data_IF_032066949659
#
_entry.id   IF_032066949659
#
_cell.length_a   1.000
_cell.length_b   1.000
_cell.length_c   1.000
_cell.angle_alpha   90.00
_cell.angle_beta   90.00
_cell.angle_gamma   90.00
#
_symmetry.space_group_name_H-M   'P 1'
#
loop_
_entity.id
_entity.type
_entity.pdbx_description
1 polymer ?
#
# COMPACT_ATOMS: atom_id res chain seq x y z
N UNK A 1 -11.87 -11.92 -1.00
CA UNK A 1 -11.91 -12.21 -2.38
C UNK A 1 -13.25 -12.23 -3.34
N UNK A 2 -12.92 -11.57 -4.40
CA UNK A 2 -13.93 -11.88 -4.83
C UNK A 2 -14.59 -13.17 -5.42
N UNK A 3 -15.87 -13.43 -5.52
CA UNK A 3 -16.49 -14.81 -5.98
C UNK A 3 -15.82 -15.24 -7.85
N UNK A 4 -15.65 -16.58 -7.57
CA UNK A 4 -15.60 -16.91 -9.12
C UNK A 4 -16.19 -16.43 -10.33
N UNK A 5 -17.22 -16.17 -10.26
CA UNK A 5 -18.64 -15.22 -11.57
C UNK A 5 -17.81 -13.99 -11.54
N UNK A 6 -17.17 -13.21 -10.82
CA UNK A 6 -16.91 -11.76 -10.51
C UNK A 6 -15.66 -11.51 -11.83
N UNK A 7 -15.80 -10.68 -12.94
CA UNK A 7 -14.97 -10.11 -13.97
C UNK A 7 -14.00 -9.27 -13.34
N UNK A 8 -12.79 -10.52 -13.17
CA UNK A 8 -11.79 -9.45 -12.28
C UNK A 8 -10.66 -8.21 -13.15
N UNK A 9 -10.72 -8.28 -14.66
CA UNK A 9 -10.35 -7.17 -15.12
C UNK A 9 -10.92 -5.98 -15.09
N UNK A 10 -12.30 -5.84 -14.53
CA UNK A 10 -13.31 -4.56 -13.99
C UNK A 10 -13.06 -4.57 -12.24
N UNK A 11 -12.87 -6.27 -11.65
CA UNK A 11 -12.58 -5.63 -10.65
C UNK A 11 -12.05 -4.87 -9.83
N UNK A 12 -10.09 -5.39 -10.46
CA UNK A 12 -9.64 -4.35 -10.06
C UNK A 12 -9.01 -3.00 -9.97
N UNK A 13 -8.97 -2.18 -9.38
CA UNK A 13 -8.32 -0.63 -9.88
C UNK A 13 -7.69 -0.37 -9.36
N UNK A 14 -7.07 0.60 -9.45
CA UNK A 14 -5.58 1.15 -9.05
C UNK A 14 -6.03 1.81 -7.48
N UNK A 15 -4.43 1.95 -6.74
CA UNK A 15 -4.74 2.34 -5.25
C UNK A 15 -5.55 3.99 -5.47
N UNK A 16 -5.88 4.22 -4.21
CA UNK A 16 -7.01 5.38 -4.68
C UNK A 16 -6.50 6.77 -4.99
N UNK A 17 -5.04 6.61 -4.08
CA UNK A 17 -4.15 8.06 -3.81
C UNK A 17 -3.20 8.24 -5.40
N UNK A 18 -3.88 7.57 -6.33
CA UNK A 18 -3.10 7.46 -7.48
C UNK A 18 -3.61 8.30 -8.86
N UNK A 19 -3.25 9.41 -9.63
CA UNK A 19 -3.89 10.00 -10.63
C UNK A 19 -4.88 10.74 -9.88
N UNK A 20 -4.31 11.68 -9.00
CA UNK A 20 -4.96 12.61 -8.23
C UNK A 20 -5.57 13.95 -8.26
N UNK A 21 -4.64 14.04 -9.84
CA UNK A 21 -4.73 15.30 -10.85
C UNK A 21 -5.27 15.15 -11.97
N UNK A 22 -5.63 14.01 -12.46
CA UNK A 22 -6.17 13.31 -13.46
C UNK A 22 -7.29 12.81 -13.83
N UNK A 23 -8.76 13.01 -13.79
CA UNK A 23 -9.92 12.94 -13.65
C UNK A 23 -10.11 11.93 -14.97
N UNK A 24 -9.75 12.22 -16.24
CA UNK A 24 -9.99 11.41 -16.86
C UNK A 24 -9.87 10.27 -16.96
N UNK A 25 -8.36 10.13 -16.43
CA UNK A 25 -8.26 8.49 -15.92
C UNK A 25 -9.42 7.59 -15.07
N UNK A 26 -9.89 8.58 -14.06
CA UNK A 26 -10.76 7.94 -13.17
C UNK A 26 -12.05 8.02 -13.99
N UNK A 27 -12.79 8.86 -14.94
CA UNK A 27 -13.97 8.44 -16.04
C UNK A 27 -13.59 7.29 -16.52
N UNK A 28 -12.32 7.14 -16.88
CA UNK A 28 -12.41 5.97 -18.21
C UNK A 28 -11.95 4.36 -17.16
N UNK A 29 -11.58 4.70 -15.97
CA UNK A 29 -12.37 3.63 -14.32
C UNK A 29 -13.52 3.39 -14.87
N UNK A 30 -14.75 4.51 -14.59
CA UNK A 30 -15.94 4.45 -14.60
C UNK A 30 -16.48 3.90 -15.86
N UNK A 31 -16.09 4.11 -16.75
CA UNK A 31 -16.64 3.58 -18.42
C UNK A 31 -16.53 1.95 -18.46
N UNK A 32 -15.14 1.55 -17.87
CA UNK A 32 -14.72 0.09 -17.80
C UNK A 32 -15.40 -0.97 -17.05
N UNK A 33 -15.65 -0.11 -15.86
CA UNK A 33 -16.58 -0.65 -14.43
C UNK A 33 -18.02 -0.75 -14.84
N UNK A 34 -18.35 0.15 -15.56
CA UNK A 34 -20.01 -0.09 -16.06
C UNK A 34 -21.11 -0.37 -14.19
N UNK A 35 -22.01 -0.94 -15.19
CA UNK A 35 -22.19 -1.41 -13.45
C UNK A 35 -21.58 -2.90 -12.83
N UNK A 36 -21.14 -3.18 -13.41
CA UNK A 36 -19.85 -4.62 -12.85
C UNK A 36 -19.55 -4.20 -11.43
N UNK A 37 -19.53 -5.39 -10.58
CA UNK A 37 -18.69 -5.31 -8.85
C UNK A 37 -17.49 -4.54 -9.14
N UNK A 38 -17.10 -3.83 -8.28
CA UNK A 38 -15.36 -3.39 -8.38
C UNK A 38 -14.97 -2.85 -7.50
N UNK A 39 -13.75 -2.74 -6.87
CA UNK A 39 -12.86 -2.12 -6.37
C UNK A 39 -13.43 -0.82 -5.99
N UNK A 40 -13.34 0.04 -7.07
CA UNK A 40 -14.12 1.61 -7.54
C UNK A 40 -15.29 1.80 -6.87
N UNK A 41 -15.92 0.78 -5.62
CA UNK A 41 -17.63 0.96 -5.23
C UNK A 41 -16.78 0.67 -4.37
N UNK A 42 -15.87 0.29 -3.49
CA UNK A 42 -15.42 0.18 -2.13
C UNK A 42 -14.24 1.05 -1.77
N UNK A 43 -14.16 2.57 -2.79
CA UNK A 43 -13.03 3.02 -2.30
C UNK A 43 -13.44 4.15 -2.91
N UNK A 44 -12.71 5.28 -2.19
CA UNK A 44 -12.99 6.81 -2.72
C UNK A 44 -11.55 7.14 -3.24
N UNK A 45 -12.22 7.56 -4.58
CA UNK A 45 -10.76 8.11 -5.29
C UNK A 45 -10.38 9.30 -4.69
N UNK A 46 -8.99 9.89 -4.24
CA UNK A 46 -8.89 10.96 -3.61
C UNK A 46 -8.99 12.31 -4.82
N UNK A 47 -8.89 12.30 -5.54
CA UNK A 47 -9.60 13.11 -6.36
C UNK A 47 -10.67 13.86 -6.22
N UNK A 48 -11.65 13.19 -5.27
CA UNK A 48 -12.96 13.51 -4.96
C UNK A 48 -12.70 13.96 -3.25
N UNK A 49 -11.49 13.57 -2.71
CA UNK A 49 -11.39 13.94 -1.24
C UNK A 49 -12.08 15.67 -0.87
N UNK A 50 -12.25 15.60 -0.21
CA UNK A 50 -13.04 16.93 0.28
C UNK A 50 -13.41 18.12 -0.68
N UNK A 51 -14.18 17.25 -1.70
CA UNK A 51 -14.91 17.92 -2.67
C UNK A 51 -16.25 17.76 -2.42
N UNK A 52 -17.30 18.59 -3.27
CA UNK A 52 -18.81 18.49 -2.85
C UNK A 52 -19.29 16.76 -3.62
N UNK A 53 -20.26 16.15 -2.89
CA UNK A 53 -20.49 14.88 -2.76
C UNK A 53 -19.96 14.06 -2.35
N UNK A 54 -18.87 14.34 -1.42
CA UNK A 54 -17.99 13.76 -0.46
C UNK A 54 -18.71 12.53 0.64
N UNK A 55 -19.97 13.02 1.38
CA UNK A 55 -20.49 12.28 2.23
C UNK A 55 -21.14 11.62 1.11
N UNK A 56 -22.10 11.63 0.47
CA UNK A 56 -22.75 10.93 -0.80
C UNK A 56 -22.00 9.87 -0.98
N UNK A 57 -21.08 10.05 -1.72
CA UNK A 57 -20.03 9.02 -2.01
C UNK A 57 -19.29 8.01 -1.44
N UNK A 58 -19.35 8.25 0.14
CA UNK A 58 -19.20 7.75 1.41
C UNK A 58 -20.34 6.81 2.04
N UNK A 59 -21.16 7.24 1.26
CA UNK A 59 -22.51 6.82 2.18
C UNK A 59 -22.67 5.50 1.08
N UNK A 60 -22.29 5.47 -0.55
CA UNK A 60 -22.73 4.68 -1.09
C UNK A 60 -21.34 3.30 -1.08
N UNK A 61 -20.50 3.67 -0.70
CA UNK A 61 -19.25 2.87 -0.75
C UNK A 61 -19.37 2.33 0.67
N UNK A 62 -19.74 2.50 1.48
CA UNK A 62 -20.17 1.49 2.77
C UNK A 62 -21.98 0.52 2.37
N UNK A 63 -22.43 1.57 1.52
CA UNK A 63 -23.52 0.35 1.12
C UNK A 63 -23.26 -0.62 0.08
N UNK A 64 -22.19 -0.30 -0.47
CA UNK A 64 -21.68 -1.22 -1.46
C UNK A 64 -20.84 -2.57 -1.08
N UNK A 65 -20.09 -1.80 0.21
CA UNK A 65 -19.47 -3.46 1.30
C UNK A 65 -20.75 -3.86 1.63
N UNK A 66 -21.47 -3.65 2.11
CA UNK A 66 -22.58 -4.31 2.60
C UNK A 66 -23.27 -5.38 1.40
N UNK A 67 -23.99 -4.44 0.33
CA UNK A 67 -24.49 -5.31 -0.59
C UNK A 67 -23.54 -6.37 -1.11
N UNK A 68 -22.24 -6.03 -1.29
CA UNK A 68 -20.89 -6.91 -2.02
C UNK A 68 -21.19 -8.01 -0.54
N UNK A 69 -21.10 -8.39 0.67
CA UNK A 69 -21.36 -9.50 1.79
C UNK A 69 -22.51 -10.21 1.61
N UNK A 70 -23.53 -9.73 1.48
CA UNK A 70 -24.57 -10.01 1.38
C UNK A 70 -24.99 -10.73 0.07
N UNK A 71 -24.69 -10.57 -0.93
CA UNK A 71 -25.50 -10.85 -2.18
C UNK A 71 -23.94 -11.84 -2.64
N UNK A 72 -22.76 -12.27 -2.15
CA UNK A 72 -22.09 -13.18 -1.79
C UNK A 72 -20.54 -12.92 -3.23
N UNK A 73 -21.43 -11.38 -3.53
CA UNK A 73 -19.81 -11.30 -4.55
C UNK A 73 -18.51 -11.14 -3.72
N UNK A 74 -18.96 -11.20 -2.73
CA UNK A 74 -17.21 -11.50 -1.75
C UNK A 74 -17.23 -12.85 -1.68
N UNK A 75 -16.36 -13.76 -1.29
CA UNK A 75 -16.13 -15.15 -0.77
C UNK A 75 -15.04 -14.90 0.61
N UNK A 76 -15.20 -15.33 1.20
CA UNK A 76 -14.52 -16.40 2.64
C UNK A 76 -13.56 -17.40 2.56
N UNK A 77 -12.15 -16.90 2.06
CA UNK A 77 -10.94 -18.06 1.74
C UNK A 77 -10.37 -18.71 3.14
N UNK A 78 -11.08 -18.35 4.46
CA UNK A 78 -10.09 -18.56 5.73
C UNK A 78 -8.97 -18.13 5.27
N UNK A 79 -8.01 -18.76 6.59
CA UNK A 79 -6.77 -17.80 7.24
C UNK A 79 -5.97 -18.01 6.49
N UNK A 80 -4.28 -17.22 5.97
CA UNK A 80 -3.59 -17.34 5.34
C UNK A 80 -3.67 -16.19 4.29
N UNK A 81 -2.11 -15.96 4.22
CA UNK A 81 -1.43 -15.07 2.77
C UNK A 81 -1.79 -15.50 1.40
N UNK A 82 -1.97 -13.98 0.85
CA UNK A 82 -1.98 -14.09 -0.51
C UNK A 82 -0.21 -13.83 -1.32
N UNK A 83 0.23 -14.98 -1.55
CA UNK A 83 1.34 -14.10 -2.62
C UNK A 83 0.88 -13.78 -3.98
N UNK A 84 1.66 -12.68 -4.18
CA UNK A 84 1.24 -12.36 -5.72
C UNK A 84 2.29 -11.84 -6.24
N UNK A 85 2.20 -12.22 -7.89
CA UNK A 85 3.27 -11.83 -8.85
C UNK A 85 2.31 -10.38 -9.55
N UNK A 86 3.18 -9.31 -10.05
CA UNK A 86 2.93 -8.69 -10.75
C UNK A 86 3.97 -7.94 -11.75
N UNK A 87 3.34 -8.00 -13.04
CA UNK A 87 4.26 -7.81 -13.86
C UNK A 87 3.99 -6.50 -14.67
N UNK A 88 4.73 -5.48 -14.87
CA UNK A 88 4.54 -3.99 -15.65
C UNK A 88 5.78 -3.14 -15.96
N UNK A 89 5.45 -3.14 -17.59
CA UNK A 89 6.80 -2.04 -18.32
C UNK A 89 8.16 -3.35 -18.28
N UNK A 90 7.97 -4.60 -17.96
CA UNK A 90 8.63 -5.41 -18.61
C UNK A 90 9.24 -5.86 -17.17
N UNK A 91 9.07 -5.40 -16.40
CA UNK A 91 9.39 -5.90 -14.91
C UNK A 91 8.12 -6.71 -14.22
N UNK A 92 8.66 -7.24 -13.49
CA UNK A 92 7.94 -8.47 -12.26
C UNK A 92 8.55 -8.27 -10.83
N UNK A 93 7.66 -8.12 -9.70
CA UNK A 93 7.77 -8.02 -8.66
C UNK A 93 6.88 -8.91 -8.03
N UNK A 94 7.54 -9.74 -6.34
CA UNK A 94 6.66 -10.51 -6.02
C UNK A 94 6.36 -9.63 -5.13
N UNK A 95 5.07 -9.94 -3.94
CA UNK A 95 4.40 -9.00 -2.84
C UNK A 95 3.43 -10.51 -2.13
N UNK A 96 3.77 -10.27 -0.91
CA UNK A 96 2.87 -11.11 0.49
C UNK A 96 1.85 -10.50 1.26
N UNK A 97 0.48 -10.29 0.45
CA UNK A 97 -0.31 -9.53 1.05
C UNK A 97 -0.73 -10.70 2.48
N UNK A 98 -0.37 -9.48 3.50
CA UNK A 98 -0.74 -9.53 5.05
C UNK A 98 -1.43 -8.77 6.09
N UNK A 99 -1.89 -9.20 6.68
CA UNK A 99 -2.14 -8.03 8.05
C UNK A 99 -1.37 -7.90 8.97
N UNK A 100 -0.59 -6.61 9.15
CA UNK A 100 0.32 -6.25 10.20
C UNK A 100 -0.50 -5.20 11.46
N UNK A 101 -0.09 -6.13 12.58
CA UNK A 101 -0.84 -5.16 14.00
C UNK A 101 -0.13 -4.06 14.40
N UNK A 102 -1.08 -2.80 14.21
CA UNK A 102 -0.93 -1.50 14.57
C UNK A 102 -0.61 -1.04 15.90
N UNK A 103 -0.55 -2.09 17.06
CA UNK A 103 0.20 -1.79 18.02
C UNK A 103 1.59 -2.39 17.63
N UNK A 104 2.23 -2.54 16.90
CA UNK A 104 3.77 -2.39 16.60
C UNK A 104 4.00 -1.59 15.89
N UNK A 105 2.92 -0.39 15.44
CA UNK A 105 3.32 0.78 14.24
C UNK A 105 3.17 2.26 15.31
N UNK A 106 4.11 3.02 15.57
CA UNK A 106 4.13 4.81 15.79
C UNK A 106 4.68 5.34 14.33
N UNK A 107 3.74 6.04 14.42
CA UNK A 107 4.38 7.17 13.05
C UNK A 107 4.60 8.76 13.71
N UNK A 108 5.20 8.82 14.83
CA UNK A 108 5.69 9.53 15.92
C UNK A 108 7.11 10.19 15.59
N UNK A 109 7.90 11.06 15.03
CA UNK A 109 9.23 11.61 14.64
C UNK A 109 10.33 10.81 15.63
N UNK A 110 11.02 9.71 14.97
CA UNK A 110 11.84 9.53 16.13
C UNK A 110 11.42 7.97 16.38
N UNK A 111 10.08 7.55 16.12
CA UNK A 111 9.70 6.31 16.59
C UNK A 111 10.98 5.03 16.30
N UNK A 112 10.56 4.17 17.94
CA UNK A 112 11.74 2.79 17.31
C UNK A 112 10.84 1.77 17.37
N UNK A 113 9.99 1.40 17.05
CA UNK A 113 8.46 0.46 16.78
C UNK A 113 9.34 -0.37 15.65
N UNK A 114 8.64 -1.62 15.66
CA UNK A 114 9.64 -2.40 14.60
C UNK A 114 8.57 -2.23 13.03
N UNK A 115 7.67 -2.02 13.51
CA UNK A 115 7.05 -1.08 12.01
C UNK A 115 7.33 0.72 11.38
N UNK A 116 7.84 1.35 10.60
CA UNK A 116 7.83 2.83 10.83
C UNK A 116 7.64 3.29 10.20
N UNK A 117 7.29 4.93 9.63
CA UNK A 117 7.22 5.42 8.40
C UNK A 117 8.42 5.84 7.95
N UNK A 118 7.82 6.24 6.84
CA UNK A 118 9.13 6.58 5.70
C UNK A 118 9.70 7.64 5.41
N UNK A 119 8.72 8.64 5.67
CA UNK A 119 8.42 10.00 5.79
C UNK A 119 7.56 10.97 6.90
N UNK A 120 7.80 11.87 7.15
CA UNK A 120 6.90 12.77 8.38
C UNK A 120 5.53 12.54 7.89
N UNK A 121 4.90 11.94 8.58
CA UNK A 121 2.94 12.10 8.66
C UNK A 121 2.68 13.44 8.78
N UNK A 122 2.20 14.31 8.13
CA UNK A 122 0.99 15.15 7.81
C UNK A 122 0.08 14.40 8.75
N UNK A 123 -0.40 15.15 9.86
CA UNK A 123 -1.58 14.75 10.61
C UNK A 123 -2.53 15.42 10.37
N UNK A 124 -2.57 16.79 9.46
CA UNK A 124 -3.80 17.11 8.78
C UNK A 124 -4.37 16.50 7.85
N UNK A 125 -3.68 15.50 6.94
CA UNK A 125 -3.84 14.48 6.40
C UNK A 125 -5.01 13.17 6.49
N UNK A 126 -4.62 13.11 8.05
CA UNK A 126 -5.34 11.95 8.74
C UNK A 126 -7.02 12.24 8.90
N UNK A 127 -7.67 12.92 9.43
CA UNK A 127 -9.07 13.06 9.55
C UNK A 127 -9.81 13.20 8.33
N UNK A 128 -9.27 13.70 6.63
CA UNK A 128 -10.21 13.46 5.74
C UNK A 128 -10.45 11.98 5.42
N UNK A 129 -9.17 10.91 5.34
CA UNK A 129 -9.15 9.40 5.47
C UNK A 129 -9.84 8.62 6.20
N UNK A 130 -9.92 9.21 7.87
CA UNK A 130 -10.36 8.81 8.71
C UNK A 130 -12.14 8.62 8.30
N UNK A 131 -12.58 9.07 7.69
CA UNK A 131 -13.75 9.59 7.67
C UNK A 131 -14.23 8.70 6.36
N UNK A 132 -13.55 7.94 5.84
CA UNK A 132 -13.88 7.46 4.83
C UNK A 132 -13.66 5.88 5.51
N UNK A 133 -12.58 5.44 6.55
CA UNK A 133 -12.54 4.28 7.24
C UNK A 133 -13.38 4.12 8.40
N UNK A 134 -13.85 5.40 8.93
CA UNK A 134 -14.30 5.08 10.22
C UNK A 134 -16.19 4.59 9.71
N UNK A 135 -16.07 3.33 10.61
CA UNK A 135 -17.38 2.07 9.99
C UNK A 135 -17.37 1.27 8.79
N UNK A 136 -16.26 1.23 8.02
CA UNK A 136 -16.19 0.78 7.14
C UNK A 136 -15.95 -0.97 7.28
N UNK A 137 -16.15 -2.08 6.31
CA UNK A 137 -16.62 -3.38 7.09
C UNK A 137 -15.32 -4.12 6.42
N UNK A 138 -15.06 -3.39 5.07
CA UNK A 138 -13.92 -4.12 4.40
C UNK A 138 -12.68 -3.66 4.35
N UNK A 139 -11.44 -3.92 4.33
CA UNK A 139 -10.30 -3.32 4.13
C UNK A 139 -9.78 -3.75 2.59
N UNK A 140 -9.39 -2.54 2.09
CA UNK A 140 -8.46 -3.10 0.58
C UNK A 140 -7.23 -2.97 0.74
N UNK A 141 -6.11 -4.01 0.35
CA UNK A 141 -4.55 -3.47 0.43
C UNK A 141 -4.10 -2.68 -0.92
N UNK A 142 -3.98 -1.53 -0.64
CA UNK A 142 -3.05 -0.58 -1.02
C UNK A 142 -1.81 -0.31 -0.56
N UNK A 143 -1.53 -0.39 0.71
CA UNK A 143 -0.18 -0.36 1.48
C UNK A 143 0.72 -0.90 1.08
N UNK A 144 1.76 -0.37 0.65
CA UNK A 144 2.84 -1.24 0.15
C UNK A 144 3.68 -0.94 1.40
N UNK A 145 4.41 -1.94 2.33
CA UNK A 145 5.64 -2.34 3.34
C UNK A 145 6.71 -3.28 2.40
N UNK A 146 8.13 -2.64 3.22
CA UNK A 146 9.33 -2.92 2.88
C UNK A 146 9.66 -4.18 3.98
N UNK A 147 10.49 -4.80 3.42
CA UNK A 147 11.55 -5.89 4.34
C UNK A 147 12.69 -5.56 3.61
N UNK A 148 13.89 -5.74 4.56
CA UNK A 148 14.96 -5.41 3.59
C UNK A 148 15.88 -6.86 4.25
N UNK A 149 15.51 -7.83 3.11
CA UNK A 149 16.21 -9.70 2.91
C UNK A 149 16.61 -9.49 1.40
N UNK A 150 18.31 -9.19 2.09
CA UNK A 150 19.09 -9.14 1.08
C UNK A 150 19.34 -10.71 0.37
N UNK A 151 18.63 -11.64 0.94
CA UNK A 151 19.27 -13.23 0.97
C UNK A 151 17.76 -13.79 0.37
N UNK A 152 16.89 -13.06 0.08
CA UNK A 152 15.90 -13.73 -0.68
C UNK A 152 15.31 -14.66 -0.03
N UNK A 153 14.88 -14.50 1.44
CA UNK A 153 14.33 -15.85 2.54
C UNK A 153 13.04 -15.86 2.78
N UNK A 154 12.22 -14.66 2.50
CA UNK A 154 11.03 -14.52 2.97
C UNK A 154 9.66 -14.90 1.78
N UNK A 155 9.71 -14.33 0.86
CA UNK A 155 8.88 -13.85 -0.68
C UNK A 155 9.55 -14.60 -1.17
N UNK A 156 10.61 -14.45 -1.86
CA UNK A 156 11.38 -15.55 -3.19
C UNK A 156 10.85 -16.80 -2.77
N UNK A 157 11.24 -17.70 -1.65
CA UNK A 157 10.81 -19.15 -1.64
C UNK A 157 9.71 -19.14 -2.04
N UNK A 158 8.57 -18.80 -1.60
CA UNK A 158 7.11 -18.86 -2.17
C UNK A 158 6.98 -19.00 -3.61
N UNK A 159 7.24 -17.99 -4.39
CA UNK A 159 8.09 -17.90 -5.88
C UNK A 159 7.45 -19.65 -6.06
N UNK A 160 8.89 -19.96 -6.04
CA UNK A 160 9.12 -21.69 -6.38
C UNK A 160 8.48 -22.70 -5.89
N UNK A 161 7.26 -22.34 -4.82
CA UNK A 161 7.01 -23.55 -4.05
C UNK A 161 5.37 -23.55 -4.59
N UNK A 162 5.08 -22.14 -5.25
CA UNK A 162 3.77 -21.99 -5.93
C UNK A 162 3.42 -21.79 -7.10
N UNK A 163 4.72 -21.94 -8.30
CA UNK A 163 4.67 -21.85 -9.59
C UNK A 163 3.83 -23.07 -10.21
N UNK A 164 3.76 -24.22 -9.75
CA UNK A 164 2.81 -25.29 -10.08
C UNK A 164 1.95 -25.39 -9.04
N UNK A 165 1.02 -24.41 -8.30
CA UNK A 165 0.07 -24.68 -7.46
C UNK A 165 -1.23 -24.21 -8.40
N UNK A 166 -2.56 -24.12 -8.11
CA UNK A 166 -3.75 -23.41 -8.82
C UNK A 166 -3.80 -22.01 -8.21
N UNK A 167 -3.70 -20.96 -9.11
CA UNK A 167 -4.06 -19.63 -8.87
C UNK A 167 -5.01 -19.31 -8.14
N UNK A 168 -5.26 -18.66 -7.55
CA UNK A 168 -6.16 -17.70 -6.80
C UNK A 168 -7.22 -16.84 -7.96
N UNK A 169 -5.95 -16.11 -9.09
CA UNK A 169 -6.46 -15.50 -9.87
C UNK A 169 -5.11 -14.99 -11.02
N UNK A 170 -5.56 -14.80 -11.89
CA UNK A 170 -4.59 -14.71 -13.56
C UNK A 170 -5.48 -13.70 -14.13
N UNK A 171 -5.08 -12.33 -14.26
CA UNK A 171 -5.74 -11.64 -15.24
C UNK A 171 -4.76 -10.34 -15.47
N UNK A 172 -4.89 -9.64 -16.45
CA UNK A 172 -4.67 -7.88 -16.95
C UNK A 172 -5.53 -7.12 -16.29
N UNK A 173 -4.54 -6.40 -15.62
CA UNK A 173 -4.92 -4.78 -14.96
C UNK A 173 -5.63 -3.80 -15.70
N UNK A 174 -6.94 -3.34 -15.07
CA UNK A 174 -7.36 -2.53 -16.47
C UNK A 174 -6.26 -1.08 -16.74
N UNK A 175 -6.85 -0.12 -17.36
CA UNK A 175 -5.94 1.32 -17.85
C UNK A 175 -4.39 0.49 -18.28
N UNK A 176 -3.81 -0.18 -18.99
CA UNK A 176 -2.38 -0.87 -19.02
C UNK A 176 -1.97 -1.14 -18.03
N UNK A 177 -2.48 -1.49 -16.56
CA UNK A 177 -1.56 -1.40 -15.15
C UNK A 177 -0.94 -2.74 -15.14
N UNK A 178 -0.59 -3.65 -15.96
CA UNK A 178 0.23 -4.47 -15.58
C UNK A 178 -0.53 -5.90 -15.83
N UNK A 179 -0.07 -7.00 -15.44
CA UNK A 179 -0.73 -8.30 -15.20
C UNK A 179 -0.28 -8.40 -13.79
N UNK A 180 -1.65 -9.58 -13.10
CA UNK A 180 -1.34 -9.64 -11.76
C UNK A 180 -1.77 -11.00 -11.56
N UNK A 181 -0.84 -11.97 -11.22
CA UNK A 181 -0.97 -13.28 -10.73
C UNK A 181 -1.25 -13.39 -9.07
N UNK A 182 -2.25 -14.44 -8.08
CA UNK A 182 -1.91 -14.41 -6.79
C UNK A 182 -2.61 -16.17 -6.48
N UNK A 183 -1.73 -15.93 -5.27
CA UNK A 183 -1.95 -17.30 -4.78
C UNK A 183 -2.36 -17.37 -3.14
N UNK A 184 -2.93 -18.57 -2.84
CA UNK A 184 -3.70 -18.09 -1.67
C UNK A 184 -2.65 -19.26 -1.18
N UNK A 185 -1.74 -18.64 0.29
CA UNK A 185 -1.12 -19.67 1.29
C UNK A 185 -1.73 -20.06 2.18
N UNK A 186 -2.17 -21.31 2.67
CA UNK A 186 -2.87 -21.95 3.88
C UNK A 186 -2.18 -22.87 4.12
N UNK A 187 -0.98 -23.17 3.90
CA UNK A 187 -0.32 -24.28 4.34
C UNK A 187 0.12 -24.05 5.46
N UNK A 188 0.16 -24.89 6.42
CA UNK A 188 0.81 -24.26 7.75
C UNK A 188 2.19 -24.28 8.01
N UNK A 189 3.08 -25.17 7.33
CA UNK A 189 4.32 -25.63 6.92
C UNK A 189 5.28 -23.81 6.22
N UNK A 190 4.33 -23.69 5.18
CA UNK A 190 4.54 -22.59 4.54
C UNK A 190 4.76 -21.24 5.33
N UNK A 191 3.56 -21.20 6.30
CA UNK A 191 2.94 -19.72 7.02
C UNK A 191 4.21 -19.66 8.12
N UNK A 192 4.28 -21.09 8.60
CA UNK A 192 5.96 -21.13 9.77
C UNK A 192 7.27 -20.37 9.05
N UNK A 193 7.39 -21.05 7.94
CA UNK A 193 8.81 -20.55 7.23
C UNK A 193 8.42 -19.25 7.03
N UNK A 194 7.57 -18.10 6.33
CA UNK A 194 7.93 -17.11 6.26
C UNK A 194 7.96 -16.54 7.71
N UNK A 195 6.82 -16.74 8.61
CA UNK A 195 7.29 -16.41 9.79
C UNK A 195 8.64 -16.78 10.37
N UNK A 196 9.24 -17.85 10.15
CA UNK A 196 10.37 -18.17 11.11
C UNK A 196 11.71 -16.78 10.15
N UNK A 197 11.44 -16.36 9.11
CA UNK A 197 12.38 -16.16 7.79
C UNK A 197 12.22 -14.49 8.37
N UNK A 198 11.08 -14.35 8.23
CA UNK A 198 10.65 -12.81 9.23
C UNK A 198 11.48 -12.08 10.81
N UNK A 199 11.15 -13.25 11.40
CA UNK A 199 11.84 -13.04 12.73
C UNK A 199 13.62 -13.14 12.45
N UNK A 200 13.79 -13.75 11.78
CA UNK A 200 14.93 -13.93 11.63
C UNK A 200 15.88 -12.83 10.82
N UNK A 201 15.08 -11.55 9.57
CA UNK A 201 15.91 -10.43 9.95
C UNK A 201 15.40 -8.91 11.31
N UNK A 202 14.86 -9.87 12.17
CA UNK A 202 14.93 -8.61 13.14
C UNK A 202 16.28 -9.04 13.77
N UNK A 203 17.46 -8.16 13.60
CA UNK A 203 18.80 -8.36 14.13
C UNK A 203 19.09 -7.20 14.39
N UNK A 204 19.17 -7.01 16.05
CA UNK A 204 19.66 -5.56 16.54
C UNK A 204 21.36 -4.60 15.95
N UNK A 205 21.83 -5.84 15.43
CA UNK A 205 23.07 -5.34 14.98
C UNK A 205 23.09 -5.07 13.68
N UNK A 206 22.10 -5.15 12.86
CA UNK A 206 21.90 -4.84 11.09
C UNK A 206 22.30 -3.38 10.79
N UNK A 207 21.57 -2.28 11.64
CA UNK A 207 21.59 -0.65 11.56
C UNK A 207 22.70 -0.11 12.53
N UNK A 208 23.45 -1.25 13.18
CA UNK A 208 24.41 -0.27 14.27
C UNK A 208 23.50 -0.75 15.97
N UNK A 209 24.76 -0.92 16.48
CA UNK A 209 23.98 -1.11 17.90
C UNK A 209 23.01 0.05 18.61
N UNK A 210 23.27 1.10 18.25
CA UNK A 210 22.39 2.30 18.63
C UNK A 210 20.85 2.52 17.99
N UNK A 211 20.40 1.53 17.23
CA UNK A 211 19.63 1.96 16.21
C UNK A 211 18.58 0.32 16.73
N UNK A 212 17.76 0.84 17.13
CA UNK A 212 16.35 -0.41 17.45
C UNK A 212 16.29 -1.03 16.07
N UNK A 213 15.53 -2.21 16.26
CA UNK A 213 15.57 -3.04 15.27
C UNK A 213 14.47 -2.57 14.47
N UNK A 214 14.63 -2.40 12.92
CA UNK A 214 13.12 -2.46 11.81
C UNK A 214 13.21 -3.38 11.13
N UNK A 215 11.89 -3.81 11.00
CA UNK A 215 11.80 -4.94 9.98
C UNK A 215 10.49 -4.32 9.23
N UNK A 216 9.95 -3.17 9.07
CA UNK A 216 8.66 -3.27 7.85
C UNK A 216 8.68 -1.94 8.19
N UNK A 217 9.68 -1.34 7.24
CA UNK A 217 9.65 0.11 6.43
C UNK A 217 8.67 0.41 5.55
N UNK A 218 7.74 1.40 5.77
CA UNK A 218 6.61 1.87 4.70
C UNK A 218 7.09 2.32 3.23
N UNK A 219 6.59 1.68 2.21
CA UNK A 219 7.17 1.90 0.76
C UNK A 219 5.81 2.60 0.06
N UNK A 220 5.02 2.30 0.41
CA UNK A 220 3.86 3.48 0.14
C UNK A 220 2.69 3.21 1.20
N UNK A 221 1.89 4.65 1.14
CA UNK A 221 0.72 4.67 1.62
C UNK A 221 1.42 5.10 3.31
N UNK A 222 1.83 5.82 3.56
CA UNK A 222 2.21 6.18 5.02
C UNK A 222 0.94 7.04 5.80
N UNK A 223 -0.15 7.56 5.08
CA UNK A 223 -0.93 8.32 5.64
C UNK A 223 -1.97 7.13 6.03
N UNK A 224 -1.93 6.03 4.55
CA UNK A 224 -3.48 5.32 4.85
C UNK A 224 -2.78 4.48 6.22
N UNK A 225 -1.65 3.87 6.50
CA UNK A 225 -0.75 3.04 7.42
C UNK A 225 -1.72 4.10 9.03
N UNK A 226 -1.07 5.32 9.07
CA UNK A 226 -1.34 6.52 9.85
C UNK A 226 -2.45 6.90 10.49
N UNK A 227 -3.77 6.37 9.31
CA UNK A 227 -5.10 6.69 9.44
C UNK A 227 -5.35 5.15 9.76
N UNK A 228 -5.14 4.03 9.72
CA UNK A 228 -5.49 2.94 9.94
C UNK A 228 -5.25 2.87 11.08
N UNK A 229 -3.69 3.31 11.98
CA UNK A 229 -3.48 3.20 13.57
C UNK A 229 -4.37 4.43 14.27
N UNK A 230 -4.76 5.72 13.18
CA UNK A 230 -5.81 6.34 14.25
C UNK A 230 -7.35 6.06 14.55
N UNK A 231 -7.66 5.13 13.27
CA UNK A 231 -8.90 4.58 13.95
C UNK A 231 -8.88 3.47 14.94
N UNK A 232 -7.92 3.05 15.01
CA UNK A 232 -7.29 1.24 15.76
C UNK A 232 -7.76 2.38 17.35
N UNK A 233 -6.56 3.11 17.32
CA UNK A 233 -6.78 3.97 19.08
C UNK A 233 -8.22 4.80 19.43
N UNK A 234 -8.99 5.40 18.19
CA UNK A 234 -10.36 5.78 18.41
C UNK A 234 -11.35 4.38 18.84
N UNK A 235 -11.04 3.23 18.10
CA UNK A 235 -12.21 2.04 18.04
C UNK A 235 -11.36 1.28 19.57
N UNK A 236 -10.34 0.94 20.05
CA UNK A 236 -9.91 0.64 21.27
C UNK A 236 -10.26 1.39 22.49
N UNK A 237 -10.25 2.29 22.73
CA UNK A 237 -10.65 3.09 23.37
C UNK A 237 -12.28 2.90 24.23
N UNK A 238 -12.88 2.07 23.32
CA UNK A 238 -14.68 1.49 23.41
C UNK A 238 -14.25 -0.09 24.12
N UNK A 239 -13.17 -0.55 23.92
CA UNK A 239 -13.26 -1.89 23.84
C UNK A 239 -12.50 -2.35 25.14
N UNK A 240 -12.91 -3.60 25.67
CA UNK A 240 -11.98 -4.65 26.99
C UNK A 240 -10.96 -4.85 26.08
N UNK A 241 -9.86 -4.93 27.23
CA UNK A 241 -8.67 -5.68 26.74
C UNK A 241 -8.55 -6.77 26.20
N UNK A 242 -9.71 -7.99 26.56
CA UNK A 242 -10.21 -9.41 25.71
C UNK A 242 -10.95 -8.77 24.25
N UNK A 243 -11.61 -8.07 24.01
CA UNK A 243 -11.82 -8.06 22.60
C UNK A 243 -10.87 -6.96 21.98
N UNK A 244 -10.12 -6.25 22.72
CA UNK A 244 -8.72 -5.94 22.00
C UNK A 244 -8.16 -6.84 20.87
N UNK A 245 -8.03 -7.78 21.55
CA UNK A 245 -6.52 -9.20 21.39
C UNK A 245 -7.19 -9.49 19.59
N UNK A 246 -8.52 -9.31 19.48
CA UNK A 246 -8.81 -10.08 17.67
C UNK A 246 -9.10 -9.05 17.07
N UNK A 247 -9.67 -7.83 17.75
CA UNK A 247 -10.85 -6.97 16.40
C UNK A 247 -10.06 -6.81 15.40
N UNK A 248 -10.89 -6.55 14.65
CA UNK A 248 -10.25 -6.34 12.84
C UNK A 248 -9.45 -5.22 12.58
N UNK A 249 -10.15 -4.12 13.94
CA UNK A 249 -9.48 -2.87 12.97
C UNK A 249 -8.09 -2.78 13.79
N UNK A 250 -7.41 -3.53 14.96
CA UNK A 250 -6.23 -3.99 15.15
C UNK A 250 -5.23 -3.90 14.10
N UNK A 251 -5.84 -4.61 13.28
CA UNK A 251 -4.47 -4.80 11.88
C UNK A 251 -4.71 -4.24 10.66
N UNK A 252 -4.01 -3.80 10.23
CA UNK A 252 -4.04 -3.57 8.60
C UNK A 252 -3.40 -3.81 7.60
N UNK A 253 -4.22 -4.57 6.40
CA UNK A 253 -3.50 -5.34 5.28
C UNK A 253 -2.97 -4.44 4.47
N UNK A 254 -1.83 -5.25 4.25
CA UNK A 254 -0.62 -4.60 3.41
C UNK A 254 -0.35 -5.21 2.11
N UNK A 255 0.65 -5.26 1.49
CA UNK A 255 1.41 -5.99 0.34
C UNK A 255 3.12 -5.78 0.96
N UNK A 256 3.48 -6.79 1.35
CA UNK A 256 4.54 -6.71 1.95
C UNK A 256 5.56 -7.20 0.38
N UNK A 257 6.93 -6.64 0.44
CA UNK A 257 7.85 -6.75 -0.92
C UNK A 257 9.38 -6.12 -0.56
N UNK A 258 10.26 -7.00 -0.63
CA UNK A 258 11.31 -7.46 -0.55
C UNK A 258 12.36 -6.14 -1.55
N UNK A 259 12.90 -4.86 -0.52
CA UNK A 259 13.26 -3.85 -1.08
C UNK A 259 14.45 -4.09 -2.06
N UNK A 260 15.13 -5.37 -2.13
CA UNK A 260 16.23 -6.04 -3.14
C UNK A 260 15.42 -7.25 -4.06
N UNK A 261 13.76 -6.61 -4.65
CA UNK A 261 13.25 -7.74 -5.76
C UNK A 261 13.69 -6.58 -6.54
N UNK A 262 14.24 -7.27 -7.58
CA UNK A 262 14.79 -6.61 -9.05
C UNK A 262 13.51 -6.25 -10.04
N UNK A 263 12.26 -6.17 -9.40
CA UNK A 263 10.96 -5.69 -10.18
C UNK A 263 10.83 -4.17 -9.72
N UNK A 264 11.38 -4.09 -8.35
CA UNK A 264 11.32 -2.69 -8.01
C UNK A 264 12.55 -1.64 -8.03
N UNK A 265 11.85 -0.87 -8.77
CA UNK A 265 12.65 0.18 -9.62
C UNK A 265 12.65 1.74 -8.59
N UNK A 266 12.98 2.05 -7.79
CA UNK A 266 13.50 3.63 -7.48
C UNK A 266 13.30 4.59 -8.40
N UNK A 267 12.31 5.82 -9.01
CA UNK A 267 12.77 6.37 -9.71
C UNK A 267 12.28 8.05 -8.93
N UNK A 268 13.27 9.01 -9.45
CA UNK A 268 13.25 10.49 -8.47
C UNK A 268 12.29 10.95 -8.76
N UNK A 269 11.31 11.88 -8.01
CA UNK A 269 10.10 12.67 -7.80
C UNK A 269 10.21 13.70 -9.24
N UNK A 270 9.96 13.98 -10.18
CA UNK A 270 10.46 15.02 -10.78
C UNK A 270 9.62 16.24 -10.59
N UNK A 271 10.12 17.02 -10.59
CA UNK A 271 9.29 18.68 -10.39
C UNK A 271 9.19 19.09 -11.34
N UNK A 272 8.16 20.52 -12.47
CA UNK A 272 7.80 21.07 -12.70
C UNK A 272 7.79 22.60 -11.82
N UNK A 273 8.52 23.46 -12.46
CA UNK A 273 8.14 24.70 -11.96
C UNK A 273 8.02 25.78 -13.44
N UNK A 274 6.91 26.83 -12.53
CA UNK A 274 6.06 27.29 -13.98
C UNK A 274 6.53 28.51 -13.56
N UNK A 275 6.11 29.78 -14.62
CA UNK A 275 6.37 31.11 -14.46
C UNK A 275 8.02 31.59 -13.87
N UNK A 276 8.85 30.95 -14.39
CA UNK A 276 10.31 31.15 -14.07
C UNK A 276 11.14 31.81 -15.49
N UNK A 277 11.84 32.98 -14.89
CA UNK A 277 13.30 32.82 -15.63
C UNK A 277 14.40 32.05 -15.37
N UNK A 278 14.39 31.13 -16.40
CA UNK A 278 14.90 29.66 -16.70
C UNK A 278 16.49 29.98 -16.03
N UNK A 279 17.38 30.91 -16.23
CA UNK A 279 18.86 31.42 -16.17
C UNK A 279 18.71 32.06 -15.06
N UNK A 280 18.03 32.74 -14.17
CA UNK A 280 17.85 33.14 -12.75
C UNK A 280 17.89 32.09 -11.76
N UNK A 281 17.01 31.76 -12.24
CA UNK A 281 16.48 30.40 -11.20
C UNK A 281 17.53 29.16 -11.10
N UNK A 282 18.10 29.03 -12.12
CA UNK A 282 19.02 27.98 -12.15
C UNK A 282 20.75 29.01 -11.17
N UNK A 283 20.65 30.06 -11.68
CA UNK A 283 21.97 30.47 -10.95
C UNK A 283 21.36 30.94 -9.17
N UNK A 284 20.55 30.91 -8.92
CA UNK A 284 19.40 30.71 -7.32
C UNK A 284 19.23 29.45 -7.06
N UNK A 285 19.28 28.40 -7.42
CA UNK A 285 19.39 27.12 -7.19
C UNK A 285 20.49 26.80 -6.88
N UNK A 286 21.76 26.99 -8.18
CA UNK A 286 23.61 26.39 -8.30
C UNK A 286 23.35 27.33 -6.46
N UNK A 287 23.48 28.34 -6.44
CA UNK A 287 23.52 29.50 -5.01
C UNK A 287 23.48 28.96 -3.57
N UNK A 288 22.10 28.22 -3.72
CA UNK A 288 21.39 27.83 -2.63
C UNK A 288 22.06 25.85 -2.28
N UNK A 289 21.93 25.42 -3.58
CA UNK A 289 22.48 24.35 -3.06
C UNK A 289 23.71 24.10 -2.65
N UNK A 290 24.84 25.07 -3.00
CA UNK A 290 26.32 25.58 -2.88
C UNK A 290 26.03 25.90 -1.21
N UNK A 291 25.32 26.49 -0.91
CA UNK A 291 25.36 26.67 0.33
C UNK A 291 25.00 25.97 1.45
N UNK A 292 23.60 24.97 0.93
CA UNK A 292 24.01 23.58 1.80
C UNK A 292 24.64 22.22 1.70
N UNK A 293 25.88 22.60 0.53
CA UNK A 293 26.54 21.65 0.63
C UNK A 293 28.03 21.98 0.84
N UNK A 294 28.30 22.84 1.75
CA UNK A 294 30.08 23.44 1.92
C UNK A 294 30.35 24.16 0.38
N UNK A 295 29.27 24.61 -0.30
CA UNK A 295 30.57 25.40 -1.54
C UNK A 295 30.34 24.68 -2.86
N UNK A 296 30.09 23.14 -2.85
CA UNK A 296 30.09 22.01 -3.72
C UNK A 296 28.79 22.21 -4.43
N UNK A 297 28.77 22.18 -5.74
CA UNK A 297 27.07 21.65 -6.38
C UNK A 297 27.75 21.80 -7.82
N UNK A 298 26.93 20.62 -8.27
CA UNK A 298 26.96 20.42 -9.97
C UNK A 298 25.64 20.50 -10.47
N UNK A 299 25.19 21.13 -11.51
CA UNK A 299 24.03 20.71 -12.01
C UNK A 299 24.37 20.46 -13.29
N UNK A 300 23.78 19.01 -13.80
CA UNK A 300 23.56 18.53 -14.95
C UNK A 300 22.22 18.72 -15.56
N UNK A 301 22.09 18.63 -17.23
CA UNK A 301 20.97 19.62 -17.83
C UNK A 301 21.22 17.58 -18.90
N UNK A 302 19.62 17.52 -18.62
CA UNK A 302 20.18 16.27 -19.88
C UNK A 302 18.53 16.53 -20.75
N UNK A 303 18.90 16.86 -21.96
CA UNK A 303 17.56 17.07 -22.79
C UNK A 303 16.32 15.45 -23.14
N UNK A 304 15.39 15.58 -22.95
CA UNK A 304 14.08 14.75 -22.58
C UNK A 304 14.10 14.07 -24.07
#
# INVERSE_FOLDING_TARGET
MPAKNVDLTKWACVACDQYTSQPDYWNKCEEIVGDAPSTLRLMLPEIYLEKPGETEKIAAIRKAMHDYIDNGILQNLGEGFVFTRRSVGGNTRNGLVVALDLECYDYSKGSTTLIRATEGTIVERIPPRLKIRDGALLELPHILVLIDDEKKTVIEPLAEKLQNTEKLYDFDLMQNGGHIEGWFVNNEGMIEDVISALNALVDPNKYGTEMPPLLFAMGDGNHSFATAKANWEKVKATLTPEEQADHPARFALVELENVHDDGIVFEPIHRVVFNVHVPAFLEALKAKLAEQNNGECEINFYDC
#
